data_IF_625691981786
#
_entry.id   IF_625691981786
#
_cell.length_a   1.000
_cell.length_b   1.000
_cell.length_c   1.000
_cell.angle_alpha   90.00
_cell.angle_beta   90.00
_cell.angle_gamma   90.00
#
_symmetry.space_group_name_H-M   'P 1'
#
loop_
_entity.id
_entity.type
_entity.pdbx_description
1 polymer ?
#
# COMPACT_ATOMS: atom_id res chain seq x y z
N UNK A 1 -20.45 14.53 -13.13
CA UNK A 1 -20.41 12.86 -12.46
C UNK A 1 -19.68 12.19 -12.88
N UNK A 2 -18.36 13.01 -13.13
CA UNK A 2 -17.37 12.52 -14.02
C UNK A 2 -15.97 12.02 -12.85
N UNK A 3 -16.36 11.96 -11.31
CA UNK A 3 -15.64 12.53 -10.62
C UNK A 3 -15.30 11.37 -9.94
N UNK A 4 -16.17 9.92 -10.01
CA UNK A 4 -16.16 9.08 -9.36
C UNK A 4 -15.60 7.68 -10.21
N UNK A 5 -15.81 8.44 -11.36
CA UNK A 5 -14.45 7.20 -12.82
C UNK A 5 -13.39 7.44 -12.24
N UNK A 6 -12.69 8.02 -11.66
CA UNK A 6 -11.12 8.41 -11.83
C UNK A 6 -10.90 7.17 -11.78
N UNK A 7 -11.43 5.85 -11.13
CA UNK A 7 -10.51 4.46 -10.63
C UNK A 7 -11.00 3.52 -11.83
N UNK A 8 -11.71 4.12 -13.05
CA UNK A 8 -11.76 3.54 -13.92
C UNK A 8 -10.83 4.27 -15.24
N UNK A 9 -10.45 5.16 -15.34
CA UNK A 9 -9.85 5.60 -16.60
C UNK A 9 -8.52 5.49 -15.92
N UNK A 10 -8.02 5.07 -14.90
CA UNK A 10 -6.25 4.16 -14.49
C UNK A 10 -6.57 2.86 -15.34
N UNK A 11 -7.73 1.94 -15.59
CA UNK A 11 -7.70 1.17 -16.16
C UNK A 11 -7.61 0.92 -17.49
N UNK A 12 -8.05 2.05 -18.31
CA UNK A 12 -7.52 1.86 -19.61
C UNK A 12 -6.74 2.28 -20.38
N UNK A 13 -6.61 1.01 -20.82
CA UNK A 13 -4.77 1.50 -21.52
C UNK A 13 -4.46 2.58 -22.59
N UNK A 14 -5.45 3.38 -23.25
CA UNK A 14 -5.93 4.32 -23.65
C UNK A 14 -4.95 5.89 -23.52
N UNK A 15 -4.35 5.40 -22.28
CA UNK A 15 -3.87 6.86 -21.72
C UNK A 15 -2.49 6.72 -20.79
N UNK A 16 -1.81 6.27 -21.40
CA UNK A 16 -0.78 5.96 -20.02
C UNK A 16 -0.10 7.42 -19.68
N UNK A 17 -0.04 7.52 -18.28
CA UNK A 17 0.44 8.76 -17.98
C UNK A 17 2.00 8.31 -16.97
N UNK A 18 2.70 8.42 -17.13
CA UNK A 18 4.07 8.42 -16.62
C UNK A 18 3.73 9.42 -15.10
N UNK A 19 3.42 8.06 -14.03
CA UNK A 19 3.97 8.36 -12.23
C UNK A 19 2.39 8.93 -12.20
N UNK A 20 1.44 8.47 -13.11
CA UNK A 20 0.27 8.89 -12.51
C UNK A 20 -1.16 8.09 -12.31
N UNK A 21 -0.34 6.59 -12.62
CA UNK A 21 -0.96 5.84 -12.79
C UNK A 21 -1.32 4.64 -11.36
N UNK A 22 -2.26 4.31 -10.94
CA UNK A 22 -2.27 3.14 -9.77
C UNK A 22 -0.79 1.96 -10.73
N UNK A 23 -0.06 1.83 -9.42
CA UNK A 23 1.08 0.75 -9.74
C UNK A 23 1.87 1.59 -11.66
N UNK A 24 2.02 2.60 -11.75
CA UNK A 24 2.87 3.42 -12.78
C UNK A 24 4.37 3.10 -12.17
N UNK A 25 5.01 3.15 -12.83
CA UNK A 25 6.66 3.04 -13.14
C UNK A 25 7.02 4.80 -13.74
N UNK A 26 7.96 5.56 -12.98
CA UNK A 26 8.66 6.52 -13.48
C UNK A 26 9.92 6.07 -13.56
N UNK A 27 10.28 6.27 -14.77
CA UNK A 27 11.69 6.01 -15.50
C UNK A 27 13.39 6.81 -15.11
N UNK A 28 13.16 7.18 -13.59
CA UNK A 28 14.41 7.85 -13.43
C UNK A 28 15.67 7.68 -14.03
N UNK A 29 16.15 6.82 -14.68
CA UNK A 29 17.36 6.74 -14.86
C UNK A 29 16.96 6.45 -17.04
N UNK A 30 16.20 6.84 -17.66
CA UNK A 30 16.27 7.00 -18.84
C UNK A 30 17.14 7.68 -19.55
N UNK A 31 18.19 8.69 -18.90
CA UNK A 31 19.11 9.42 -19.22
C UNK A 31 20.53 8.91 -18.48
N UNK A 32 20.60 8.00 -17.82
CA UNK A 32 21.53 7.29 -16.96
C UNK A 32 21.92 6.51 -17.60
N UNK A 33 23.15 5.86 -17.94
CA UNK A 33 23.57 4.61 -18.63
C UNK A 33 23.74 4.27 -20.17
N UNK A 34 24.76 2.96 -19.84
CA UNK A 34 24.88 2.24 -20.88
C UNK A 34 23.52 0.81 -20.77
N UNK A 35 22.56 0.70 -21.85
CA UNK A 35 21.63 -0.56 -21.62
C UNK A 35 22.39 -1.45 -22.41
N UNK A 36 22.67 -2.45 -21.18
CA UNK A 36 23.13 -3.78 -21.72
C UNK A 36 22.27 -4.60 -22.78
N UNK A 37 21.11 -4.67 -22.61
CA UNK A 37 19.97 -5.00 -23.10
C UNK A 37 18.71 -4.05 -23.60
N UNK A 38 19.10 -3.55 -24.87
CA UNK A 38 17.99 -2.76 -25.00
C UNK A 38 16.67 -3.31 -25.77
N UNK A 39 16.50 -4.46 -25.58
CA UNK A 39 15.63 -4.89 -26.32
C UNK A 39 14.68 -5.86 -25.39
N UNK A 40 14.73 -5.83 -24.15
CA UNK A 40 14.01 -6.06 -23.10
C UNK A 40 13.21 -4.93 -22.53
N UNK A 41 12.31 -5.33 -22.39
CA UNK A 41 10.74 -4.53 -21.72
C UNK A 41 9.91 -5.10 -20.66
N UNK A 42 9.53 -4.66 -19.65
CA UNK A 42 8.12 -4.75 -19.07
C UNK A 42 7.19 -4.57 -19.50
N UNK A 43 6.39 -5.34 -20.04
CA UNK A 43 5.08 -5.66 -20.26
C UNK A 43 3.58 -5.39 -19.10
N UNK A 44 2.76 -4.19 -18.89
CA UNK A 44 2.18 -5.14 -18.07
C UNK A 44 0.57 -5.10 -18.67
N UNK A 45 -0.57 -5.90 -18.23
CA UNK A 45 -1.49 -6.05 -18.74
C UNK A 45 -2.64 -5.33 -17.50
N UNK A 46 -3.68 -6.40 -17.43
CA UNK A 46 -4.80 -5.94 -16.37
C UNK A 46 -4.13 -6.08 -14.70
N UNK A 47 -4.57 -5.37 -13.90
CA UNK A 47 -4.34 -5.36 -12.74
C UNK A 47 -2.60 -5.04 -12.10
N UNK A 48 -2.07 -6.06 -11.88
CA UNK A 48 -0.90 -6.42 -11.10
C UNK A 48 0.41 -7.23 -12.08
N UNK A 49 -0.85 -7.87 -12.99
CA UNK A 49 -0.08 -8.84 -14.04
C UNK A 49 1.19 -7.92 -15.25
N UNK A 50 2.52 -9.02 -14.82
CA UNK A 50 3.42 -7.91 -15.76
C UNK A 50 4.37 -8.93 -15.86
N UNK A 51 4.90 -8.87 -17.13
CA UNK A 51 5.85 -10.07 -17.68
C UNK A 51 6.96 -8.86 -18.28
N UNK A 52 8.31 -10.05 -18.50
CA UNK A 52 9.12 -9.14 -19.28
C UNK A 52 9.18 -9.87 -20.60
N UNK A 53 9.59 -8.57 -21.84
CA UNK A 53 9.95 -9.42 -23.39
C UNK A 53 10.69 -9.23 -24.11
N UNK A 54 11.26 -9.95 -25.03
CA UNK A 54 11.78 -9.23 -25.80
C UNK A 54 11.12 -8.55 -27.20
N UNK A 55 12.18 -7.53 -27.75
CA UNK A 55 11.89 -6.91 -29.24
C UNK A 55 12.28 -7.75 -30.03
N UNK A 56 12.02 -8.47 -30.45
CA UNK A 56 12.75 -9.17 -31.86
C UNK A 56 12.48 -8.61 -33.17
N UNK A 57 11.18 -7.79 -33.26
CA UNK A 57 10.39 -7.03 -34.48
C UNK A 57 11.11 -5.57 -35.58
N UNK A 58 12.15 -5.70 -34.73
CA UNK A 58 12.93 -4.69 -35.56
C UNK A 58 11.91 -2.80 -35.49
N UNK A 59 10.78 -2.91 -35.11
CA UNK A 59 10.01 -1.63 -34.25
C UNK A 59 10.51 -0.91 -33.16
N UNK A 60 10.81 0.09 -33.10
CA UNK A 60 11.01 1.24 -31.79
C UNK A 60 9.84 1.40 -30.53
N UNK A 61 10.07 0.69 -29.78
CA UNK A 61 9.51 -0.02 -28.39
C UNK A 61 9.73 1.43 -27.82
N UNK A 62 8.94 2.32 -27.16
CA UNK A 62 9.02 2.89 -25.55
C UNK A 62 7.91 2.68 -24.87
N UNK A 63 8.37 3.13 -23.76
CA UNK A 63 7.58 3.25 -22.63
C UNK A 63 6.38 3.61 -22.89
N UNK A 64 4.66 3.49 -22.62
CA UNK A 64 4.00 3.64 -22.38
C UNK A 64 3.35 2.57 -24.09
N UNK A 65 4.00 2.95 -24.79
CA UNK A 65 3.29 1.87 -26.55
C UNK A 65 2.51 0.55 -25.92
N UNK A 66 1.48 0.65 -26.58
CA UNK A 66 0.62 -0.47 -26.86
C UNK A 66 1.34 -1.61 -27.76
N UNK A 67 1.90 -2.66 -26.97
CA UNK A 67 1.84 -3.78 -27.94
C UNK A 67 1.48 -5.49 -27.69
N UNK A 68 1.55 -6.22 -28.82
CA UNK A 68 0.74 -7.44 -29.16
C UNK A 68 2.11 -7.96 -28.61
N UNK A 69 1.75 -9.07 -27.59
CA UNK A 69 2.75 -9.98 -26.94
C UNK A 69 2.48 -11.09 -27.33
N UNK A 70 3.49 -12.36 -27.26
CA UNK A 70 3.26 -13.54 -27.29
C UNK A 70 2.77 -14.27 -26.11
N UNK A 71 1.57 -14.98 -26.17
CA UNK A 71 1.31 -15.86 -25.18
C UNK A 71 1.57 -17.26 -25.42
N UNK A 72 0.90 -17.85 -24.00
CA UNK A 72 1.17 -19.23 -24.44
C UNK A 72 0.56 -19.71 -25.48
N UNK A 73 -0.59 -19.23 -25.59
CA UNK A 73 -1.62 -19.70 -26.99
C UNK A 73 -2.12 -18.28 -27.28
N UNK A 74 -1.93 -18.05 -28.56
CA UNK A 74 -2.13 -16.57 -29.18
C UNK A 74 -1.56 -15.67 -29.07
N UNK A 75 -2.05 -14.45 -29.33
CA UNK A 75 -1.39 -13.14 -28.36
C UNK A 75 -1.88 -12.88 -27.64
N UNK A 76 -1.71 -11.86 -26.84
CA UNK A 76 -1.85 -10.68 -25.53
C UNK A 76 -1.73 -9.15 -26.06
N UNK A 77 -2.50 -8.48 -25.31
CA UNK A 77 -2.04 -7.12 -25.39
C UNK A 77 -1.54 -6.15 -24.16
N UNK A 78 -0.70 -5.57 -24.18
CA UNK A 78 -0.30 -5.19 -22.51
C UNK A 78 0.69 -3.71 -23.24
N UNK A 79 0.68 -2.79 -21.86
CA UNK A 79 1.45 -1.75 -22.33
C UNK A 79 3.01 -1.82 -22.14
N UNK A 80 3.65 -0.85 -22.54
CA UNK A 80 5.10 -1.36 -21.94
C UNK A 80 5.52 -0.21 -20.71
N UNK A 81 6.12 -0.85 -19.20
CA UNK A 81 5.83 -0.09 -18.31
C UNK A 81 7.14 0.43 -18.27
N UNK A 82 8.28 -0.42 -18.28
CA UNK A 82 9.91 0.07 -18.16
C UNK A 82 10.73 -0.41 -19.61
N UNK A 83 11.56 0.45 -19.61
CA UNK A 83 12.31 -0.03 -20.66
C UNK A 83 13.87 0.38 -20.17
N UNK A 84 15.12 0.17 -20.82
CA UNK A 84 15.93 0.75 -20.06
C UNK A 84 16.57 0.06 -19.18
N UNK A 85 17.63 0.30 -18.56
CA UNK A 85 18.56 -0.03 -17.01
C UNK A 85 17.71 -0.25 -16.52
N UNK A 86 16.58 0.36 -15.76
CA UNK A 86 15.30 -0.52 -15.11
C UNK A 86 14.85 -1.54 -14.82
N UNK A 87 14.73 -2.23 -16.15
CA UNK A 87 13.84 -3.42 -16.20
C UNK A 87 15.08 -4.34 -15.90
N UNK A 88 16.73 -4.52 -16.09
CA UNK A 88 17.24 -5.26 -15.53
C UNK A 88 17.14 -5.21 -13.92
N UNK A 89 17.38 -3.94 -13.30
CA UNK A 89 16.88 -3.87 -12.08
C UNK A 89 15.47 -4.72 -11.31
N UNK A 90 15.05 -4.43 -12.00
CA UNK A 90 13.31 -4.79 -11.68
C UNK A 90 13.59 -6.28 -11.61
N UNK A 91 14.10 -6.75 -13.05
CA UNK A 91 14.01 -8.87 -12.94
C UNK A 91 15.51 -9.15 -12.14
N UNK A 92 16.24 -8.41 -11.18
CA UNK A 92 17.37 -8.68 -10.60
C UNK A 92 16.55 -8.62 -9.41
N UNK A 93 15.56 -7.52 -9.00
CA UNK A 93 14.81 -7.48 -7.65
C UNK A 93 13.63 -9.14 -7.64
N UNK A 94 13.30 -9.58 -8.77
CA UNK A 94 12.35 -10.76 -8.97
C UNK A 94 13.10 -11.92 -8.90
N UNK A 95 14.74 -12.07 -8.51
CA UNK A 95 15.36 -13.26 -9.08
C UNK A 95 15.59 -13.57 -10.25
N UNK A 96 15.60 -12.91 -11.01
CA UNK A 96 15.24 -13.02 -12.56
C UNK A 96 16.65 -12.73 -13.59
N UNK A 97 17.42 -14.01 -14.33
CA UNK A 97 18.76 -13.57 -14.55
C UNK A 97 18.37 -13.48 -15.90
N UNK A 98 18.70 -12.57 -16.52
CA UNK A 98 18.64 -11.83 -18.23
C UNK A 98 18.87 -12.82 -18.97
N UNK A 99 19.80 -13.80 -18.79
CA UNK A 99 20.84 -14.73 -19.65
C UNK A 99 20.57 -16.57 -19.89
N UNK A 100 19.74 -16.68 -18.75
CA UNK A 100 18.89 -18.20 -18.20
C UNK A 100 17.61 -17.80 -18.21
N UNK A 101 16.67 -16.57 -18.84
CA UNK A 101 15.30 -16.69 -19.08
C UNK A 101 15.13 -16.72 -20.03
N UNK A 102 13.87 -17.56 -20.28
CA UNK A 102 13.17 -17.54 -21.66
C UNK A 102 12.08 -16.47 -21.75
N UNK A 103 12.16 -15.72 -22.85
CA UNK A 103 11.79 -14.28 -23.18
C UNK A 103 10.64 -14.59 -24.09
N UNK A 104 9.58 -14.01 -23.78
CA UNK A 104 8.64 -14.63 -24.64
C UNK A 104 8.63 -13.04 -25.77
N UNK A 105 8.08 -12.76 -27.13
CA UNK A 105 8.27 -12.08 -27.51
C UNK A 105 7.46 -10.89 -28.16
N UNK A 106 7.89 -9.88 -27.94
CA UNK A 106 6.83 -8.51 -28.67
C UNK A 106 6.36 -8.61 -30.33
N UNK A 107 5.82 -9.01 -30.64
CA UNK A 107 5.16 -9.65 -32.05
C UNK A 107 5.44 -8.21 -33.15
N UNK A 108 4.35 -6.82 -32.44
CA UNK A 108 4.53 -5.52 -32.83
C UNK A 108 4.01 -4.44 -32.07
N UNK A 109 4.01 -3.46 -32.24
CA UNK A 109 2.95 -2.69 -31.74
C UNK A 109 1.69 -2.70 -32.18
N UNK A 110 0.47 -2.19 -31.30
CA UNK A 110 -1.42 -2.56 -31.01
C UNK A 110 -1.10 -1.71 -32.53
N UNK A 111 -2.42 -2.23 -33.08
CA UNK A 111 -2.95 -1.19 -34.29
C UNK A 111 -4.14 -1.02 -33.73
N UNK A 112 -5.30 -0.25 -34.31
CA UNK A 112 -6.30 0.24 -33.69
C UNK A 112 -7.46 -0.91 -33.56
N UNK A 113 -7.41 -1.85 -34.61
CA UNK A 113 -8.27 -3.06 -34.81
C UNK A 113 -7.94 -4.33 -33.25
N UNK A 114 -6.35 -4.31 -33.17
CA UNK A 114 -5.83 -4.68 -31.41
C UNK A 114 -6.73 -4.57 -30.51
N UNK A 115 -6.75 -2.95 -30.25
CA UNK A 115 -7.30 -1.98 -29.64
C UNK A 115 -8.71 -2.24 -29.48
N UNK A 116 -9.71 -2.40 -30.33
CA UNK A 116 -10.96 -2.15 -30.55
C UNK A 116 -11.24 -4.16 -30.17
N UNK A 117 -10.85 -4.70 -30.97
CA UNK A 117 -10.68 -6.43 -30.36
C UNK A 117 -10.61 -6.46 -28.55
N UNK A 118 -10.00 -5.71 -27.96
CA UNK A 118 -9.31 -6.19 -26.42
C UNK A 118 -10.37 -5.00 -25.93
N UNK A 119 -11.06 -3.75 -26.29
CA UNK A 119 -11.79 -3.36 -25.63
C UNK A 119 -12.99 -3.96 -25.70
N UNK A 120 -14.10 -4.86 -26.54
CA UNK A 120 -15.09 -6.10 -27.01
C UNK A 120 -14.38 -6.57 -25.59
N UNK A 121 -13.53 -7.28 -25.64
CA UNK A 121 -13.21 -8.84 -24.32
C UNK A 121 -12.92 -8.25 -23.42
N UNK A 122 -12.34 -6.84 -22.67
CA UNK A 122 -12.48 -6.50 -20.91
C UNK A 122 -13.94 -5.98 -21.18
N UNK A 123 -14.57 -5.49 -22.30
CA UNK A 123 -16.33 -4.97 -22.06
C UNK A 123 -16.80 -6.06 -21.08
N UNK A 124 -17.34 -7.32 -21.71
CA UNK A 124 -17.37 -8.46 -21.40
C UNK A 124 -17.13 -9.14 -19.87
N UNK A 125 -16.03 -8.94 -19.19
CA UNK A 125 -15.29 -9.26 -18.31
C UNK A 125 -16.18 -9.20 -16.56
N UNK A 126 -16.97 -8.13 -16.96
CA UNK A 126 -18.01 -7.63 -15.98
C UNK A 126 -19.47 -9.24 -15.56
N UNK A 127 -19.67 -8.96 -16.17
CA UNK A 127 -21.04 -9.64 -16.88
C UNK A 127 -20.36 -11.31 -16.52
N UNK A 128 -19.50 -11.53 -17.46
CA UNK A 128 -18.87 -13.33 -17.11
C UNK A 128 -18.41 -13.09 -15.87
N UNK A 129 -17.81 -12.42 -15.34
CA UNK A 129 -17.38 -12.35 -13.63
C UNK A 129 -18.62 -12.53 -12.71
N UNK A 130 -20.24 -12.45 -13.23
CA UNK A 130 -21.08 -12.08 -12.63
C UNK A 130 -21.67 -13.36 -12.50
N UNK A 131 -21.64 -13.75 -13.70
CA UNK A 131 -22.07 -15.71 -14.28
C UNK A 131 -21.55 -17.00 -13.54
N UNK A 132 -20.24 -15.73 -14.08
CA UNK A 132 -19.22 -17.20 -13.27
C UNK A 132 -19.17 -17.47 -11.79
N UNK A 133 -19.12 -16.51 -11.09
CA UNK A 133 -19.90 -16.41 -9.55
C UNK A 133 -21.30 -17.16 -9.10
N UNK A 134 -21.96 -17.18 -10.05
CA UNK A 134 -23.60 -17.77 -9.88
C UNK A 134 -23.27 -19.11 -10.42
N UNK A 135 -22.90 -19.45 -11.68
CA UNK A 135 -22.13 -21.08 -11.97
C UNK A 135 -21.35 -21.44 -10.46
N UNK A 136 -20.43 -21.01 -10.12
CA UNK A 136 -19.87 -21.26 -8.90
C UNK A 136 -20.66 -21.68 -7.88
N UNK A 137 -21.70 -20.54 -7.63
CA UNK A 137 -22.37 -21.07 -6.24
C UNK A 137 -23.33 -22.10 -6.51
N UNK A 138 -23.90 -22.16 -7.86
CA UNK A 138 -25.44 -23.20 -7.70
C UNK A 138 -24.35 -24.44 -8.09
N UNK A 139 -23.04 -24.74 -7.78
CA UNK A 139 -22.20 -26.09 -7.89
C UNK A 139 -21.94 -26.56 -6.55
N UNK A 140 -22.23 -25.65 -5.10
CA UNK A 140 -21.66 -25.50 -4.02
C UNK A 140 -20.34 -25.52 -3.98
N UNK A 141 -19.15 -25.33 -4.55
CA UNK A 141 -18.28 -24.87 -4.29
C UNK A 141 -17.75 -23.35 -3.21
N UNK A 142 -16.95 -23.88 -2.49
CA UNK A 142 -16.30 -23.19 -1.26
C UNK A 142 -15.40 -22.28 -1.75
N UNK A 143 -15.92 -21.44 -2.88
CA UNK A 143 -14.77 -20.50 -4.03
C UNK A 143 -15.54 -19.30 -4.18
N UNK A 144 -14.56 -17.98 -4.03
CA UNK A 144 -15.19 -16.91 -4.73
C UNK A 144 -14.61 -16.22 -5.96
N UNK A 145 -15.19 -15.93 -7.09
CA UNK A 145 -14.20 -15.70 -8.27
C UNK A 145 -14.22 -14.13 -7.93
N UNK A 146 -12.94 -13.55 -8.09
CA UNK A 146 -12.81 -12.04 -7.44
C UNK A 146 -12.75 -11.22 -8.19
N UNK A 147 -11.78 -12.05 -9.74
CA UNK A 147 -12.15 -11.02 -11.28
C UNK A 147 -12.10 -12.13 -12.10
N UNK A 148 -12.21 -11.34 -13.38
CA UNK A 148 -12.01 -11.94 -14.67
C UNK A 148 -11.03 -11.38 -15.72
N UNK A 149 -10.51 -11.55 -16.49
CA UNK A 149 -9.16 -11.45 -17.35
C UNK A 149 -9.10 -11.98 -18.46
N UNK A 150 -9.56 -11.34 -19.26
CA UNK A 150 -9.29 -12.05 -21.24
C UNK A 150 -8.01 -11.76 -21.67
N UNK A 151 -7.57 -12.58 -22.51
CA UNK A 151 -6.56 -12.28 -23.35
C UNK A 151 -6.94 -11.40 -24.29
N UNK A 152 -6.25 -10.65 -24.78
CA UNK A 152 -6.39 -9.93 -26.04
C UNK A 152 -6.97 -10.15 -27.37
N UNK A 153 -6.52 -11.30 -27.41
CA UNK A 153 -7.09 -11.80 -28.96
C UNK A 153 -8.34 -12.44 -28.32
N UNK A 154 -9.09 -12.53 -27.36
CA UNK A 154 -10.12 -13.03 -26.72
C UNK A 154 -10.53 -14.55 -26.47
N UNK A 155 -9.43 -15.28 -27.01
CA UNK A 155 -9.58 -16.77 -27.14
C UNK A 155 -9.24 -17.51 -25.96
N UNK A 156 -8.62 -16.39 -24.53
CA UNK A 156 -8.78 -16.97 -23.45
C UNK A 156 -9.32 -16.45 -22.02
N UNK A 157 -9.28 -16.78 -21.03
CA UNK A 157 -9.92 -15.72 -19.55
C UNK A 157 -8.59 -16.69 -18.69
N UNK A 158 -8.54 -15.60 -17.99
CA UNK A 158 -8.09 -16.03 -16.51
C UNK A 158 -8.93 -15.44 -15.57
N UNK A 159 -9.52 -16.65 -14.67
CA UNK A 159 -10.36 -16.58 -13.26
C UNK A 159 -9.64 -16.46 -12.39
N UNK A 160 -9.69 -15.11 -11.92
CA UNK A 160 -9.27 -15.54 -10.05
C UNK A 160 -10.09 -15.70 -9.20
N UNK A 161 -9.30 -16.34 -8.39
CA UNK A 161 -10.50 -17.64 -7.34
C UNK A 161 -10.01 -16.88 -5.71
N UNK A 162 -10.66 -16.69 -5.18
CA UNK A 162 -10.51 -17.15 -3.90
C UNK A 162 -10.92 -18.30 -3.04
N UNK A 163 -9.95 -19.38 -2.16
CA UNK A 163 -10.60 -20.38 -1.60
C UNK A 163 -9.44 -20.54 -0.04
N UNK A 164 -10.05 -20.71 0.81
CA UNK A 164 -9.88 -20.81 2.08
C UNK A 164 -8.67 -22.50 2.31
N UNK A 165 -9.41 -23.42 1.40
CA UNK A 165 -8.62 -24.88 1.31
C UNK A 165 -8.91 -25.01 -0.37
N UNK A 166 -8.20 -26.46 -0.55
CA UNK A 166 -8.22 -26.66 -1.68
C UNK A 166 -9.28 -27.16 -2.51
N UNK A 167 -9.71 -26.70 -3.35
CA UNK A 167 -10.89 -27.09 -4.35
C UNK A 167 -10.99 -27.44 -5.34
N UNK A 168 -11.64 -28.75 -5.96
CA UNK A 168 -11.99 -29.31 -7.31
C UNK A 168 -12.68 -28.72 -8.10
N UNK A 169 -11.75 -28.00 -9.17
CA UNK A 169 -12.71 -27.08 -10.11
C UNK A 169 -12.77 -27.99 -11.36
N UNK A 170 -12.72 -29.26 -11.58
CA UNK A 170 -12.61 -29.74 -12.80
C UNK A 170 -13.88 -29.59 -13.30
N UNK A 171 -14.90 -29.99 -12.92
CA UNK A 171 -16.55 -29.69 -13.23
C UNK A 171 -16.50 -28.27 -13.71
N UNK A 172 -16.45 -27.24 -12.95
CA UNK A 172 -16.38 -25.67 -12.74
C UNK A 172 -16.04 -25.18 -14.12
N UNK A 173 -14.72 -26.25 -14.60
CA UNK A 173 -13.18 -25.51 -15.97
C UNK A 173 -14.86 -26.26 -17.06
N UNK A 174 -14.93 -27.35 -17.07
CA UNK A 174 -16.15 -27.56 -18.28
C UNK A 174 -17.36 -26.93 -18.40
N UNK A 175 -18.23 -26.46 -17.78
CA UNK A 175 -19.23 -25.78 -17.39
C UNK A 175 -18.63 -24.29 -18.08
N UNK A 176 -17.74 -23.84 -17.65
CA UNK A 176 -17.35 -22.57 -17.62
C UNK A 176 -16.64 -22.20 -19.32
N UNK A 177 -16.24 -23.89 -20.06
CA UNK A 177 -15.46 -23.86 -21.30
C UNK A 177 -16.91 -23.61 -22.29
N UNK A 178 -18.04 -24.31 -21.78
CA UNK A 178 -19.23 -24.85 -22.58
C UNK A 178 -20.01 -23.33 -22.37
N UNK A 179 -20.23 -22.68 -21.26
CA UNK A 179 -20.78 -21.50 -21.45
C UNK A 179 -20.37 -20.39 -21.91
N UNK A 180 -18.99 -19.77 -21.73
CA UNK A 180 -17.89 -19.18 -21.81
C UNK A 180 -17.49 -19.29 -23.44
N UNK A 181 -17.27 -20.40 -24.26
CA UNK A 181 -16.74 -20.80 -25.25
C UNK A 181 -15.07 -20.48 -25.75
N UNK A 182 -14.63 -19.99 -24.14
CA UNK A 182 -12.83 -19.75 -24.31
C UNK A 182 -12.13 -20.89 -23.61
N UNK A 183 -11.41 -20.55 -23.88
CA UNK A 183 -10.04 -21.35 -22.66
C UNK A 183 -10.30 -21.25 -21.77
N UNK A 184 -10.01 -21.76 -20.47
CA UNK A 184 -10.45 -21.57 -19.16
C UNK A 184 -9.34 -21.83 -17.95
N UNK A 185 -7.98 -20.47 -17.73
CA UNK A 185 -7.54 -20.85 -16.87
C UNK A 185 -7.95 -20.20 -15.48
N UNK A 186 -7.75 -21.24 -14.33
CA UNK A 186 -8.45 -20.64 -12.97
C UNK A 186 -6.89 -20.43 -12.39
N UNK A 187 -7.12 -19.19 -11.79
CA UNK A 187 -5.51 -18.55 -10.78
C UNK A 187 -5.98 -18.43 -9.18
N UNK A 188 -5.38 -18.62 -8.04
CA UNK A 188 -5.51 -18.72 -7.00
C UNK A 188 -5.42 -17.22 -6.46
N UNK A 189 -6.01 -16.88 -5.67
CA UNK A 189 -5.29 -15.48 -5.35
C UNK A 189 -5.54 -15.04 -4.22
N UNK A 190 -4.51 -14.39 -3.14
CA UNK A 190 -4.60 -13.91 -1.95
C UNK A 190 -5.66 -12.72 -1.34
N UNK A 191 -6.35 -13.15 -0.36
CA UNK A 191 -7.26 -11.93 -0.21
C UNK A 191 -6.45 -10.26 -0.09
N UNK A 192 -5.36 -10.32 0.55
CA UNK A 192 -4.76 -9.02 0.14
C UNK A 192 -4.80 -8.85 -1.34
N UNK A 193 -3.96 -9.38 -2.29
CA UNK A 193 -4.44 -9.43 -3.79
C UNK A 193 -5.67 -9.00 -3.90
N UNK A 194 -6.71 -9.52 -3.72
CA UNK A 194 -8.65 -8.99 -4.19
C UNK A 194 -8.40 -8.31 -3.81
N UNK A 195 -7.90 -7.62 -2.16
CA UNK A 195 -8.29 -6.42 -1.34
C UNK A 195 -7.68 -5.50 -2.73
N UNK A 196 -6.68 -5.39 -2.88
CA UNK A 196 -5.96 -4.72 -4.03
C UNK A 196 -6.51 -4.55 -5.37
N UNK A 197 -6.69 -5.70 -5.61
CA UNK A 197 -7.56 -5.33 -7.06
C UNK A 197 -9.19 -4.44 -6.97
N UNK A 198 -10.02 -4.88 -6.03
CA UNK A 198 -11.29 -3.77 -5.25
C UNK A 198 -10.89 -2.50 -5.08
N UNK A 199 -9.34 -2.31 -4.57
CA UNK A 199 -8.77 -0.87 -4.63
C UNK A 199 -9.83 -0.18 -3.22
N UNK A 200 -9.60 0.71 -2.86
CA UNK A 200 -10.55 1.65 -1.62
C UNK A 200 -9.58 2.23 -0.65
N UNK A 201 -9.96 2.81 0.55
CA UNK A 201 -9.33 3.45 0.85
C UNK A 201 -9.11 2.97 2.25
N UNK A 202 -7.34 3.04 2.83
CA UNK A 202 -7.15 2.48 4.63
C UNK A 202 -7.61 3.27 5.49
N UNK A 203 -7.74 2.66 6.98
CA UNK A 203 -7.98 3.49 8.19
C UNK A 203 -7.13 4.76 8.23
N UNK A 204 -6.12 4.73 7.31
CA UNK A 204 -5.29 5.97 7.12
C UNK A 204 -5.90 7.09 6.29
N UNK A 205 -7.56 7.25 5.62
CA UNK A 205 -7.40 8.06 4.71
C UNK A 205 -6.66 7.86 3.21
N UNK A 206 -5.71 6.68 3.01
CA UNK A 206 -4.68 6.62 2.15
C UNK A 206 -5.62 5.83 1.33
N UNK A 207 -5.33 5.45 -0.07
CA UNK A 207 -5.72 4.22 -0.98
C UNK A 207 -5.02 3.25 -0.63
N UNK A 208 -5.54 1.92 -0.79
CA UNK A 208 -4.56 1.01 0.13
C UNK A 208 -3.42 0.60 -0.42
N UNK A 209 -1.91 0.09 0.35
CA UNK A 209 -1.21 -0.13 -0.24
C UNK A 209 -0.82 -0.82 -1.53
N UNK A 210 -1.70 -2.48 -1.18
CA UNK A 210 -1.96 -3.37 -1.93
C UNK A 210 -2.35 -3.21 -3.53
N UNK A 211 -2.96 -2.01 -3.31
CA UNK A 211 -3.91 -1.28 -4.52
C UNK A 211 -2.97 -0.47 -5.38
N UNK A 212 -1.50 -0.09 -4.89
CA UNK A 212 -1.12 1.28 -5.26
C UNK A 212 0.29 0.88 -5.65
N UNK A 213 0.94 0.56 -4.48
CA UNK A 213 2.55 0.23 -4.80
C UNK A 213 3.21 -1.12 -4.51
N UNK A 214 1.98 -1.92 -3.41
CA UNK A 214 3.07 -3.50 -2.77
C UNK A 214 2.34 -3.91 -4.28
N UNK A 215 3.64 -4.75 -5.09
CA UNK A 215 3.08 -5.77 -6.19
C UNK A 215 3.17 -7.34 -5.60
N UNK A 216 4.64 -7.53 -4.28
CA UNK A 216 4.80 -8.16 -3.87
C UNK A 216 4.07 -8.87 -2.77
N UNK A 217 2.99 -9.78 -2.03
CA UNK A 217 1.78 -10.13 -1.28
C UNK A 217 2.82 -11.31 -0.14
N UNK A 218 3.86 -10.72 0.45
CA UNK A 218 4.57 -11.55 1.40
C UNK A 218 3.71 -11.86 2.66
N UNK A 219 4.06 -13.00 3.08
CA UNK A 219 3.57 -12.90 4.41
C UNK A 219 3.95 -11.85 5.93
N UNK A 220 3.22 -11.79 6.34
CA UNK A 220 3.56 -10.36 7.03
C UNK A 220 2.97 -11.32 8.96
N UNK A 221 4.53 -11.17 9.53
CA UNK A 221 4.52 -12.25 11.01
C UNK A 221 4.21 -10.86 11.59
N UNK A 222 4.05 -10.91 13.25
CA UNK A 222 3.35 -10.70 13.98
C UNK A 222 4.56 -9.79 14.90
N UNK A 223 5.66 -10.55 14.45
CA UNK A 223 7.26 -9.79 15.00
C UNK A 223 7.10 -8.45 14.61
N UNK A 224 6.88 -8.10 13.40
CA UNK A 224 6.59 -6.59 12.66
C UNK A 224 5.96 -5.45 13.92
N UNK A 225 5.00 -6.10 14.47
CA UNK A 225 3.95 -4.97 15.08
C UNK A 225 4.86 -4.99 16.55
N UNK A 226 5.27 -6.30 16.81
CA UNK A 226 6.35 -6.06 18.15
C UNK A 226 7.29 -5.18 18.44
N UNK A 227 8.26 -5.17 17.25
CA UNK A 227 9.72 -4.51 16.40
C UNK A 227 8.53 -2.70 16.84
N UNK A 228 7.67 -2.52 16.51
CA UNK A 228 7.20 -1.45 16.87
C UNK A 228 6.07 -0.93 17.68
N UNK A 229 6.35 -1.84 18.85
CA UNK A 229 5.23 -1.37 20.66
C UNK A 229 3.75 -1.31 19.98
N UNK A 230 3.61 -1.98 19.28
CA UNK A 230 1.94 -1.76 18.96
C UNK A 230 1.34 -2.57 19.31
N UNK A 231 -0.16 -2.74 20.02
CA UNK A 231 -0.41 -3.37 21.15
C UNK A 231 -1.30 -4.74 19.67
N UNK A 232 -1.09 -5.68 20.29
CA UNK A 232 -1.41 -7.04 19.46
C UNK A 232 -2.70 -7.16 19.47
N UNK A 233 -3.81 -6.13 19.27
CA UNK A 233 -5.28 -6.29 18.83
C UNK A 233 -5.65 -6.31 17.93
N UNK A 234 -5.75 -6.81 17.40
CA UNK A 234 -6.41 -7.69 15.62
C UNK A 234 -7.11 -6.54 15.10
N UNK A 235 -8.26 -6.06 16.11
CA UNK A 235 -8.98 -4.79 15.31
C UNK A 235 -8.04 -3.54 14.82
N UNK A 236 -7.14 -3.26 15.81
CA UNK A 236 -6.15 -1.94 15.43
C UNK A 236 -5.50 -2.62 14.15
N UNK A 237 -4.90 -3.68 14.27
CA UNK A 237 -3.73 -4.70 13.40
C UNK A 237 -4.35 -4.67 11.90
N UNK A 238 -5.28 -5.21 11.89
CA UNK A 238 -6.37 -5.71 10.79
C UNK A 238 -6.14 -4.43 9.40
N UNK A 239 -6.05 -4.87 8.11
CA UNK A 239 -6.32 -4.07 7.04
C UNK A 239 -7.80 -4.38 6.47
N UNK A 240 -7.96 -3.95 5.75
CA UNK A 240 -9.60 -4.48 4.53
C UNK A 240 -9.64 -5.71 4.12
N UNK A 241 -8.41 -6.77 3.63
CA UNK A 241 -8.17 -7.73 3.46
C UNK A 241 -8.62 -8.70 4.62
N UNK A 242 -8.60 -8.49 5.86
CA UNK A 242 -8.30 -9.06 7.08
C UNK A 242 -7.07 -9.82 7.62
N UNK A 243 -6.07 -9.63 6.58
CA UNK A 243 -4.61 -9.62 7.29
C UNK A 243 -3.82 -8.54 7.99
N UNK A 244 -2.38 -8.86 8.58
CA UNK A 244 -2.26 -7.92 9.33
C UNK A 244 -1.63 -6.42 8.38
N UNK A 245 -1.75 -5.43 8.44
CA UNK A 245 -1.68 -4.58 7.58
C UNK A 245 -0.16 -4.12 7.31
N UNK A 246 0.12 -3.88 5.62
CA UNK A 246 1.07 -3.79 4.98
C UNK A 246 2.19 -2.90 5.40
N UNK A 247 1.86 -1.57 5.66
CA UNK A 247 2.60 -0.36 6.01
C UNK A 247 3.04 -0.62 7.74
N UNK A 248 2.90 -2.02 8.78
CA UNK A 248 3.45 -2.19 9.59
C UNK A 248 4.96 -2.92 9.44
N UNK A 249 4.73 -4.00 8.13
CA UNK A 249 6.08 -4.70 7.45
C UNK A 249 7.06 -3.35 6.59
N UNK A 250 6.01 -2.61 6.10
CA UNK A 250 6.89 -1.83 5.17
C UNK A 250 8.06 -0.72 6.11
N UNK A 251 7.49 -0.77 7.32
CA UNK A 251 8.11 0.39 8.48
C UNK A 251 8.82 -0.28 9.37
N UNK A 252 9.11 -1.51 9.43
CA UNK A 252 9.87 -2.85 9.93
C UNK A 252 11.22 -2.15 10.42
N UNK A 253 11.86 -2.16 8.63
CA UNK A 253 13.04 -1.45 8.83
C UNK A 253 13.67 -0.54 9.23
N UNK A 254 12.78 0.76 9.26
CA UNK A 254 12.64 2.00 9.73
C UNK A 254 12.56 1.99 11.38
N UNK A 255 12.03 1.43 11.86
CA UNK A 255 11.84 0.75 13.10
C UNK A 255 13.13 0.10 13.51
N UNK A 256 13.19 -0.85 13.25
CA UNK A 256 14.79 -1.17 14.08
C UNK A 256 16.29 -0.70 13.58
N UNK A 257 16.09 0.06 12.39
CA UNK A 257 17.53 1.17 12.66
C UNK A 257 17.29 2.15 13.45
N UNK A 258 16.49 2.96 13.90
CA UNK A 258 15.57 3.61 15.13
C UNK A 258 16.22 2.97 16.12
N UNK A 259 15.40 1.94 16.72
CA UNK A 259 15.48 0.87 17.95
C UNK A 259 17.10 1.00 18.23
N UNK A 260 17.92 0.38 16.89
CA UNK A 260 19.55 0.12 17.29
C UNK A 260 20.36 1.36 17.89
N UNK A 261 20.04 2.42 18.49
CA UNK A 261 20.19 3.52 18.18
C UNK A 261 20.03 4.49 19.86
N UNK A 262 18.38 3.41 20.42
CA UNK A 262 17.65 4.03 21.99
C UNK A 262 18.31 2.57 22.47
N UNK A 263 19.20 3.24 23.64
CA UNK A 263 19.93 2.40 24.71
C UNK A 263 19.00 1.45 25.17
N UNK A 264 19.78 -0.07 25.74
CA UNK A 264 18.62 -0.80 26.82
C UNK A 264 18.80 -0.41 27.82
N UNK A 265 17.30 -0.03 28.55
CA UNK A 265 17.57 0.25 30.00
C UNK A 265 16.75 -1.03 30.64
N UNK A 266 17.72 -2.15 31.62
CA UNK A 266 17.27 -2.93 31.92
C UNK A 266 17.11 -2.30 33.80
N UNK A 267 17.63 -1.54 34.22
CA UNK A 267 17.42 -1.03 35.61
C UNK A 267 17.07 0.51 35.63
N UNK A 268 16.33 0.57 36.65
CA UNK A 268 16.06 2.01 36.76
C UNK A 268 17.16 3.22 37.19
N UNK A 269 17.01 4.44 36.39
CA UNK A 269 17.77 4.97 36.73
C UNK A 269 18.52 5.80 37.79
N UNK A 270 19.13 5.36 38.38
CA UNK A 270 19.41 6.40 39.82
C UNK A 270 19.99 8.48 39.91
N UNK A 271 19.11 8.60 40.34
CA UNK A 271 18.90 10.29 40.89
C UNK A 271 19.22 10.64 42.04
N UNK A 272 19.78 11.68 42.57
CA UNK A 272 19.82 12.21 43.62
C UNK A 272 18.96 12.11 44.44
N UNK A 273 17.74 12.32 43.65
CA UNK A 273 16.42 12.27 44.29
C UNK A 273 15.57 11.15 43.93
N UNK A 274 15.65 10.01 43.64
CA UNK A 274 15.03 8.91 43.46
C UNK A 274 15.60 8.18 42.60
N UNK A 275 14.85 6.84 42.17
CA UNK A 275 14.69 5.95 40.74
C UNK A 275 13.80 6.50 39.72
N UNK A 276 14.22 6.19 38.77
CA UNK A 276 13.43 7.08 37.72
C UNK A 276 13.18 5.50 36.85
N UNK A 277 11.90 4.97 36.67
CA UNK A 277 11.36 4.06 35.87
C UNK A 277 11.20 4.20 34.68
N UNK A 278 11.71 3.48 33.27
CA UNK A 278 11.35 3.36 32.23
C UNK A 278 9.88 3.52 32.42
N UNK A 279 8.81 4.48 31.29
CA UNK A 279 7.82 3.81 31.06
C UNK A 279 7.37 3.69 29.76
N UNK A 280 7.61 4.60 28.97
CA UNK A 280 7.24 4.63 27.24
C UNK A 280 8.42 5.23 26.62
N UNK A 281 8.53 4.39 25.37
CA UNK A 281 9.33 4.91 24.01
C UNK A 281 9.04 5.13 23.45
N UNK A 282 9.43 6.23 22.86
CA UNK A 282 8.81 6.83 21.67
C UNK A 282 10.09 6.28 20.14
N UNK A 283 10.16 5.51 19.76
CA UNK A 283 11.48 4.80 18.80
C UNK A 283 11.34 5.94 17.82
N UNK A 284 10.66 6.30 16.94
CA UNK A 284 11.28 7.37 16.28
C UNK A 284 11.61 8.95 16.11
N UNK A 285 11.26 8.99 17.26
CA UNK A 285 11.74 11.00 17.94
C UNK A 285 13.05 10.18 18.85
N UNK A 286 13.41 8.83 18.78
CA UNK A 286 14.39 8.46 19.88
C UNK A 286 14.00 9.37 21.67
N UNK A 287 13.10 8.95 21.80
CA UNK A 287 12.69 9.78 23.55
C UNK A 287 12.24 8.53 24.03
N UNK A 288 12.80 8.60 25.17
CA UNK A 288 12.62 7.94 26.41
C UNK A 288 11.79 8.44 27.57
N UNK A 289 10.49 7.77 27.92
CA UNK A 289 9.75 8.21 28.86
C UNK A 289 10.08 7.67 29.98
N UNK A 290 10.31 8.84 31.17
CA UNK A 290 10.79 8.38 32.70
C UNK A 290 9.70 8.46 33.80
N UNK A 291 9.72 8.28 34.88
CA UNK A 291 8.60 8.84 35.83
C UNK A 291 9.21 8.08 37.31
N UNK A 292 9.00 8.59 38.33
CA UNK A 292 9.88 8.52 39.38
C UNK A 292 8.70 7.32 40.40
N UNK A 293 7.36 7.52 39.20
CA UNK A 293 6.47 6.19 40.03
C UNK A 293 6.59 5.14 39.29
N UNK A 294 6.67 3.89 39.99
CA UNK A 294 6.95 2.60 39.27
C UNK A 294 5.39 2.38 38.79
N UNK A 295 4.34 2.80 39.19
CA UNK A 295 2.89 2.25 38.80
C UNK A 295 1.82 3.21 38.22
N UNK A 296 2.40 4.71 38.12
CA UNK A 296 1.75 5.67 37.46
C UNK A 296 2.42 6.07 36.26
N UNK A 297 1.70 6.57 35.10
CA UNK A 297 1.86 7.07 34.42
C UNK A 297 1.80 8.57 34.17
N UNK A 298 1.07 9.41 35.44
CA UNK A 298 1.22 10.20 35.80
C UNK A 298 3.16 10.91 36.07
N UNK A 299 2.98 12.18 35.39
CA UNK A 299 4.00 12.88 35.55
C UNK A 299 5.57 12.33 34.77
N UNK A 300 5.14 12.11 33.21
CA UNK A 300 6.31 11.39 32.31
C UNK A 300 7.43 12.39 32.21
N UNK A 301 8.31 12.16 32.50
CA UNK A 301 9.91 13.25 31.60
C UNK A 301 10.35 12.74 30.84
N UNK A 302 10.23 13.27 29.42
CA UNK A 302 11.03 13.20 28.68
C UNK A 302 12.42 13.28 28.24
N UNK A 303 13.38 12.03 28.02
CA UNK A 303 14.67 12.26 28.14
C UNK A 303 15.03 11.97 26.47
N UNK A 304 16.20 12.22 25.84
CA UNK A 304 16.85 11.77 24.64
C UNK A 304 17.65 10.79 25.09
N UNK A 305 17.60 9.54 23.84
CA UNK A 305 18.54 8.44 24.13
C UNK A 305 19.93 8.98 24.23
N UNK A 306 20.69 9.95 23.73
CA UNK A 306 21.87 10.74 24.23
C UNK A 306 21.89 10.57 25.60
N UNK A 307 21.17 11.26 26.34
CA UNK A 307 20.94 11.64 27.42
C UNK A 307 21.03 10.51 28.69
N UNK A 308 19.67 9.27 28.21
CA UNK A 308 19.62 8.40 28.80
C UNK A 308 21.24 7.57 28.78
N UNK A 309 21.95 7.65 27.97
CA UNK A 309 23.13 6.78 27.72
C UNK A 309 24.30 7.61 28.57
N UNK A 310 24.44 8.61 28.51
CA UNK A 310 25.00 9.76 29.78
C UNK A 310 24.55 9.14 31.11
N UNK A 311 23.48 9.01 31.25
CA UNK A 311 22.84 8.82 32.62
C UNK A 311 23.38 7.55 32.93
N UNK A 312 22.99 6.29 32.35
CA UNK A 312 23.60 5.16 32.76
C UNK A 312 25.06 5.14 32.86
N UNK A 313 26.00 5.73 31.84
CA UNK A 313 27.40 5.46 32.18
C UNK A 313 27.29 6.32 33.56
N UNK A 314 27.02 7.16 33.76
CA UNK A 314 27.43 8.60 35.06
C UNK A 314 26.99 7.17 36.50
N UNK A 315 25.81 6.45 36.07
CA UNK A 315 25.24 5.65 36.96
C UNK A 315 26.40 4.50 37.26
N UNK A 316 26.91 4.15 36.51
CA UNK A 316 27.57 2.88 35.91
C UNK A 316 28.83 3.61 36.78
N UNK A 317 29.80 4.34 36.89
CA UNK A 317 31.05 5.24 37.81
C UNK A 317 30.44 5.59 39.06
N UNK A 318 29.23 5.42 39.28
CA UNK A 318 29.00 5.75 40.77
C UNK A 318 28.43 7.33 41.11
N UNK A 319 27.97 8.06 39.71
CA UNK A 319 27.58 9.00 39.71
C UNK A 319 26.59 9.25 39.72
N UNK A 320 25.83 10.05 40.64
CA UNK A 320 24.12 10.21 39.99
C UNK A 320 23.91 11.48 39.88
N UNK A 321 22.77 11.90 38.66
CA UNK A 321 22.42 13.21 38.76
C UNK A 321 21.61 13.81 39.39
N UNK A 322 21.94 15.33 39.28
CA UNK A 322 20.87 15.31 40.19
C UNK A 322 19.22 15.49 40.43
N UNK A 323 18.67 15.67 38.77
CA UNK A 323 17.12 15.26 39.23
C UNK A 323 16.86 15.01 37.91
N UNK A 324 15.74 14.75 37.10
CA UNK A 324 15.02 14.79 36.21
C UNK A 324 13.88 15.80 36.21
N UNK A 325 13.89 17.23 36.50
CA UNK A 325 13.55 18.20 35.93
C UNK A 325 13.66 18.37 34.55
N UNK A 326 11.90 18.73 33.89
CA UNK A 326 11.74 19.25 32.90
C UNK A 326 12.97 20.80 32.46
N UNK A 327 13.87 21.28 31.56
CA UNK A 327 13.69 22.26 30.71
C UNK A 327 12.79 22.40 30.52
N UNK A 328 12.29 24.24 31.55
CA UNK A 328 11.34 24.45 31.00
C UNK A 328 10.85 24.32 29.48
N UNK A 329 9.77 23.91 28.93
CA UNK A 329 9.37 23.39 27.89
C UNK A 329 9.08 25.24 27.02
N UNK A 330 10.22 25.61 26.38
CA UNK A 330 10.25 26.43 25.83
C UNK A 330 8.68 26.37 24.66
N UNK A 331 7.55 26.93 24.85
CA UNK A 331 6.41 27.19 24.37
C UNK A 331 6.65 26.07 23.19
N UNK A 332 6.19 25.53 22.52
CA UNK A 332 6.20 24.79 21.29
C UNK A 332 5.83 25.90 20.03
N UNK A 333 6.38 25.96 18.91
CA UNK A 333 6.40 27.04 18.25
C UNK A 333 4.84 26.49 17.65
N UNK A 334 3.86 27.26 18.00
CA UNK A 334 2.79 27.20 17.34
C UNK A 334 2.74 26.78 15.50
N UNK A 335 2.01 25.59 15.89
CA UNK A 335 2.11 25.60 14.08
C UNK A 335 1.04 26.77 13.68
N UNK A 336 1.45 27.69 12.86
CA UNK A 336 1.00 28.44 11.98
C UNK A 336 0.49 27.26 10.78
N UNK A 337 -1.12 27.01 10.66
CA UNK A 337 -1.44 25.96 9.85
C UNK A 337 -1.21 26.80 8.28
N UNK A 338 -0.74 26.61 7.51
CA UNK A 338 -0.35 26.93 6.06
C UNK A 338 -1.63 27.07 5.41
N UNK A 339 -3.36 26.80 5.80
CA UNK A 339 -4.15 26.50 5.65
C UNK A 339 -5.12 27.95 6.97
N UNK A 340 -4.41 29.41 6.79
CA UNK A 340 -5.07 30.07 7.41
C UNK A 340 -5.77 30.29 8.58
N UNK A 341 -6.19 30.73 9.60
CA UNK A 341 -6.81 30.61 11.14
C UNK A 341 -8.11 30.84 10.61
N UNK A 342 -8.81 29.90 9.73
CA UNK A 342 -10.05 29.89 9.93
C UNK A 342 -10.69 28.85 10.21
N UNK A 343 -11.46 29.21 11.43
CA UNK A 343 -12.47 29.16 12.37
C UNK A 343 -13.35 28.62 11.51
N UNK A 344 -13.99 27.49 12.10
CA UNK A 344 -14.58 26.86 11.13
C UNK A 344 -16.35 27.86 11.31
N UNK A 345 -16.44 29.19 12.56
CA UNK A 345 -17.68 29.63 13.07
C UNK A 345 -17.21 31.20 12.09
N UNK A 346 -15.91 30.87 11.54
CA UNK A 346 -15.50 32.51 10.58
C UNK A 346 -17.15 32.85 9.87
N UNK A 347 -18.02 32.23 9.45
CA UNK A 347 -18.93 32.86 8.48
C UNK A 347 -20.18 32.63 9.32
N UNK A 348 -20.38 32.24 10.64
CA UNK A 348 -21.51 32.89 11.52
C UNK A 348 -21.87 34.27 12.30
N UNK A 349 -22.81 35.05 11.75
CA UNK A 349 -23.02 36.17 11.80
C UNK A 349 -23.12 35.95 13.65
N UNK A 350 -22.43 37.00 14.30
CA UNK A 350 -22.51 36.77 15.66
C UNK A 350 -24.20 37.55 15.94
N UNK A 351 -24.56 36.55 16.94
CA UNK A 351 -26.04 36.24 17.05
C UNK A 351 -26.33 37.69 19.02
N UNK A 352 -26.11 38.88 17.98
CA UNK A 352 -26.44 39.97 18.61
C UNK A 352 -27.96 39.83 19.94
N UNK A 353 -26.80 39.25 21.51
CA UNK A 353 -27.86 39.05 22.45
C UNK A 353 -28.89 40.16 22.88
N UNK A 354 -29.80 39.85 22.98
CA UNK A 354 -31.17 40.42 23.29
C UNK A 354 -31.26 41.06 24.75
N UNK A 355 -30.90 42.09 25.04
CA UNK A 355 -30.81 42.36 25.73
C UNK A 355 -32.15 42.10 27.11
N UNK A 356 -31.97 41.66 28.27
CA UNK A 356 -33.11 41.53 29.12
C UNK A 356 -33.32 42.44 29.87
N UNK A 357 -34.30 43.17 29.17
CA UNK A 357 -35.06 44.52 29.81
C UNK A 357 -35.58 44.35 30.86
N UNK A 358 -34.96 45.26 32.03
CA UNK A 358 -35.43 45.50 33.19
C UNK A 358 -36.90 45.68 33.43
N UNK A 359 -37.17 44.86 34.02
CA UNK A 359 -38.64 45.23 35.06
C UNK A 359 -38.59 46.59 36.04
N UNK A 360 -38.89 47.42 35.49
CA UNK A 360 -39.25 48.67 36.43
C UNK A 360 -40.37 48.33 38.13
N UNK A 361 -40.07 48.21 38.85
CA UNK A 361 -40.57 48.27 40.27
C UNK A 361 -42.07 49.39 39.91
N UNK A 362 -43.38 48.76 40.12
CA UNK A 362 -44.48 49.20 40.27
C UNK A 362 -44.65 49.72 41.66
N UNK A 363 -45.23 51.16 41.85
CA UNK A 363 -44.89 51.86 42.55
C UNK A 363 -46.59 51.40 43.39
N UNK A 364 -47.20 51.59 44.70
CA UNK A 364 -48.32 51.53 44.67
C UNK A 364 -49.08 52.50 44.64
N UNK A 365 -50.64 52.52 44.54
CA UNK A 365 -51.97 53.41 44.99
C UNK A 365 -53.10 52.26 45.17
#
# INVERSE_FOLDING_TARGET
DLIVTGVQTCALPISYREGCCKLGEHNYLKDVGANEYPDIFEVRFKNTRKAFYRNDSGQSVRQGDMVVVEAVSGHDLGIVTLEGPLVLRQMKSRRIDPETFEFKKIIRKARQTDIDKWLEATSREQQTMIEARRIAATMGLEMKIGDVEFQGDGTKAIFYYIADGRVDFRQLIKVFAEEFRIRIEMKQIGARQEAGLIGGLGVCGRELCCANYITNFKSIGTAAARCQDLSLNPQKLAGQCGKLKCCINYEVATYMDAQSRIPKVSEPLEFKDGFAYLRKTNILAETMYFSYDRNSDENLYPLSASDVREIIMMNRNGVKPDTLLPEPVTAAPEFVTAVGEGSITRFDKPRKKKGRGGKKPRNGR
#
